data_IF_445664486603
#
_entry.id   IF_445664486603
#
_cell.length_a   1.000
_cell.length_b   1.000
_cell.length_c   1.000
_cell.angle_alpha   90.00
_cell.angle_beta   90.00
_cell.angle_gamma   90.00
#
_symmetry.space_group_name_H-M   'P 1'
#
loop_
_entity.id
_entity.type
_entity.pdbx_description
1 polymer ?
#
# COMPACT_ATOMS: atom_id res chain seq x y z
N UNK A 1 6.97 5.78 -19.60
CA UNK A 1 7.56 4.76 -20.44
C UNK A 1 8.91 4.34 -20.17
N UNK A 2 9.06 3.19 -19.86
CA UNK A 2 10.14 2.34 -19.05
C UNK A 2 11.01 1.93 -20.93
N UNK A 3 12.60 1.70 -20.68
CA UNK A 3 13.32 0.97 -21.32
C UNK A 3 14.73 0.23 -21.03
N UNK A 4 14.62 -0.79 -21.60
CA UNK A 4 15.41 -1.98 -21.34
C UNK A 4 16.43 -2.18 -21.93
N UNK A 5 17.69 -2.11 -21.87
CA UNK A 5 19.32 -2.10 -23.42
C UNK A 5 19.25 -3.00 -22.93
N UNK A 6 19.64 -4.06 -24.40
CA UNK A 6 20.01 -4.93 -24.48
C UNK A 6 21.41 -5.14 -25.76
N UNK A 7 22.44 -5.53 -25.18
CA UNK A 7 23.74 -4.78 -26.36
C UNK A 7 23.80 -6.04 -26.95
N UNK A 8 24.09 -6.52 -28.57
CA UNK A 8 24.21 -7.05 -29.20
C UNK A 8 24.79 -8.80 -28.55
N UNK A 9 25.78 -8.16 -27.86
CA UNK A 9 27.23 -9.49 -27.57
C UNK A 9 26.29 -9.77 -26.39
N UNK A 10 25.46 -9.67 -25.74
CA UNK A 10 24.86 -9.99 -24.79
C UNK A 10 23.85 -11.36 -25.23
N UNK A 11 23.35 -10.64 -26.09
CA UNK A 11 22.57 -11.24 -27.03
C UNK A 11 23.00 -12.58 -27.34
N UNK A 12 24.30 -12.63 -28.04
CA UNK A 12 25.37 -13.45 -28.95
C UNK A 12 25.49 -14.48 -27.74
N UNK A 13 25.81 -14.36 -26.56
CA UNK A 13 26.50 -15.21 -25.49
C UNK A 13 25.16 -15.40 -24.74
N UNK A 14 24.46 -15.32 -24.89
CA UNK A 14 22.74 -15.64 -23.43
C UNK A 14 21.66 -16.07 -24.52
N UNK A 15 21.35 -16.89 -23.70
CA UNK A 15 19.77 -17.54 -24.45
C UNK A 15 19.22 -16.30 -24.83
N UNK A 16 18.81 -15.86 -26.14
CA UNK A 16 17.86 -15.22 -27.09
C UNK A 16 16.75 -14.35 -26.00
N UNK A 17 16.26 -15.95 -25.99
CA UNK A 17 14.32 -15.68 -25.31
C UNK A 17 14.66 -15.57 -23.47
N UNK A 18 15.26 -15.92 -22.89
CA UNK A 18 15.57 -15.77 -21.65
C UNK A 18 16.36 -14.16 -21.14
N UNK A 19 16.67 -13.79 -22.24
CA UNK A 19 17.29 -12.53 -22.06
C UNK A 19 16.08 -11.06 -22.36
N UNK A 20 15.54 -11.64 -23.16
CA UNK A 20 13.78 -10.76 -23.58
C UNK A 20 13.11 -10.71 -22.63
N UNK A 21 12.73 -12.14 -22.38
CA UNK A 21 11.74 -12.14 -21.25
C UNK A 21 12.39 -11.59 -19.97
N UNK A 22 13.40 -11.63 -19.56
CA UNK A 22 13.94 -10.75 -18.07
C UNK A 22 14.20 -9.35 -18.52
N UNK A 23 14.05 -8.79 -19.93
CA UNK A 23 14.20 -7.68 -19.80
C UNK A 23 12.76 -6.61 -19.81
N UNK A 24 11.84 -7.82 -20.46
CA UNK A 24 10.23 -7.43 -20.75
C UNK A 24 9.88 -7.33 -18.96
N UNK A 25 9.82 -8.16 -17.79
CA UNK A 25 9.64 -8.46 -16.52
C UNK A 25 10.45 -7.16 -16.09
N UNK A 26 12.05 -6.57 -15.98
CA UNK A 26 12.17 -5.53 -15.96
C UNK A 26 11.47 -4.25 -16.07
N UNK A 27 10.90 -4.16 -16.89
CA UNK A 27 10.42 -2.61 -17.54
C UNK A 27 8.64 -3.02 -17.02
N UNK A 28 8.26 -4.06 -16.92
CA UNK A 28 6.82 -4.28 -16.53
C UNK A 28 7.03 -4.01 -15.32
N UNK A 29 7.72 -4.70 -14.38
CA UNK A 29 7.76 -4.35 -12.98
C UNK A 29 8.09 -3.46 -12.51
N UNK A 30 8.90 -2.48 -13.12
CA UNK A 30 9.23 -1.07 -13.15
C UNK A 30 8.37 -0.04 -13.22
N UNK A 31 7.28 0.20 -14.51
CA UNK A 31 6.03 0.55 -14.60
C UNK A 31 4.77 -0.10 -12.95
N UNK A 32 4.55 -1.15 -12.74
CA UNK A 32 3.96 -1.08 -11.98
C UNK A 32 4.12 -0.88 -10.62
N UNK A 33 5.42 -0.71 -10.18
CA UNK A 33 6.18 0.21 -8.96
C UNK A 33 6.08 1.79 -9.59
N UNK A 34 6.18 2.15 -9.88
CA UNK A 34 5.86 3.37 -10.32
C UNK A 34 4.14 3.89 -10.55
N UNK A 35 3.30 2.97 -10.69
CA UNK A 35 1.94 3.00 -10.74
C UNK A 35 1.62 3.08 -9.58
N UNK A 36 2.37 1.79 -8.36
CA UNK A 36 1.43 1.84 -6.74
C UNK A 36 1.84 2.78 -6.29
N UNK A 37 3.43 3.49 -6.73
CA UNK A 37 4.03 5.03 -5.61
C UNK A 37 3.21 5.91 -5.83
N UNK A 38 2.62 5.99 -7.37
CA UNK A 38 1.44 7.15 -7.91
C UNK A 38 0.22 6.71 -6.86
N UNK A 39 -0.18 5.87 -6.80
CA UNK A 39 -1.41 5.43 -6.18
C UNK A 39 -1.11 5.81 -4.97
N UNK A 40 -0.35 5.37 -3.99
CA UNK A 40 0.29 5.46 -2.69
C UNK A 40 0.01 6.94 -2.07
N UNK A 41 1.11 7.70 -2.77
CA UNK A 41 1.31 9.22 -2.97
C UNK A 41 -0.14 9.75 -2.55
N UNK A 42 -0.85 9.49 -3.82
CA UNK A 42 -2.18 9.93 -3.61
C UNK A 42 -2.97 9.85 -2.58
N UNK A 43 -2.83 8.48 -1.94
CA UNK A 43 -3.66 7.70 -1.14
C UNK A 43 -3.25 8.37 0.51
N UNK A 44 -2.06 8.79 0.82
CA UNK A 44 -1.55 8.75 1.94
C UNK A 44 -1.32 10.39 1.63
N UNK A 45 -1.31 11.10 1.02
CA UNK A 45 -1.48 12.57 1.36
C UNK A 45 -2.38 12.84 2.25
N UNK A 46 -2.60 13.66 3.47
CA UNK A 46 -3.64 13.86 4.39
C UNK A 46 -4.20 15.46 4.03
N UNK A 47 -4.08 15.79 2.81
CA UNK A 47 -4.89 17.14 2.43
C UNK A 47 -5.81 16.80 1.62
N UNK A 48 -5.97 15.75 0.93
CA UNK A 48 -6.45 14.77 0.11
C UNK A 48 -7.84 14.11 1.24
N UNK A 49 -8.17 14.56 2.57
CA UNK A 49 -8.95 13.59 2.96
C UNK A 49 -9.46 14.87 4.05
N UNK A 50 -11.11 14.97 4.11
CA UNK A 50 -11.25 16.06 5.14
C UNK A 50 -10.89 15.67 6.64
N UNK A 51 -11.03 16.67 7.40
CA UNK A 51 -10.46 16.34 9.27
C UNK A 51 -11.20 15.14 9.57
N UNK A 52 -12.23 14.88 9.13
CA UNK A 52 -13.00 13.81 9.80
C UNK A 52 -12.88 12.63 9.27
N UNK A 53 -12.02 12.51 8.03
CA UNK A 53 -11.58 11.14 7.34
C UNK A 53 -10.31 11.05 7.64
N UNK A 54 -9.64 11.32 8.60
CA UNK A 54 -8.28 11.17 8.84
C UNK A 54 -7.73 11.28 10.18
N UNK A 55 -6.87 10.51 10.58
CA UNK A 55 -5.89 11.19 12.02
C UNK A 55 -4.36 10.70 12.06
N UNK A 56 -3.87 11.58 12.54
CA UNK A 56 -2.55 11.68 12.64
C UNK A 56 -2.42 11.19 14.05
N UNK A 57 -1.79 9.76 14.35
CA UNK A 57 -1.39 9.40 15.55
C UNK A 57 -0.26 10.21 15.86
N UNK A 58 0.01 10.72 17.30
CA UNK A 58 0.83 11.34 17.71
C UNK A 58 0.79 10.74 19.51
N UNK A 59 2.55 10.04 20.31
CA UNK A 59 2.20 9.96 21.58
C UNK A 59 2.08 8.41 21.99
N UNK A 60 1.45 8.66 23.05
CA UNK A 60 0.46 7.31 23.45
C UNK A 60 -0.73 7.11 22.58
N UNK A 61 -1.18 7.21 21.32
CA UNK A 61 -1.63 6.69 20.58
C UNK A 61 -1.14 6.34 19.54
N UNK A 62 0.13 5.85 19.34
CA UNK A 62 0.90 5.49 18.19
C UNK A 62 0.96 3.81 18.37
N UNK A 63 0.74 2.40 17.79
CA UNK A 63 0.52 1.90 17.71
C UNK A 63 1.79 0.82 18.41
N UNK A 64 2.91 1.36 18.85
CA UNK A 64 4.26 0.88 18.81
C UNK A 64 3.74 1.15 20.57
N UNK A 65 3.02 1.61 21.34
CA UNK A 65 2.53 1.78 22.63
C UNK A 65 1.70 0.90 22.79
N UNK A 66 2.37 -0.17 23.92
CA UNK A 66 1.77 -0.98 24.46
C UNK A 66 0.10 -0.98 24.92
N UNK A 67 -0.04 0.26 25.25
CA UNK A 67 -1.27 0.66 25.94
C UNK A 67 -2.42 1.36 25.05
N UNK A 68 -1.87 1.66 23.76
CA UNK A 68 -2.40 1.94 23.23
C UNK A 68 -3.75 1.25 22.14
N UNK A 69 -5.01 1.66 21.63
CA UNK A 69 -5.95 1.01 21.51
C UNK A 69 -6.19 1.10 19.97
N UNK A 70 -5.94 0.08 19.15
CA UNK A 70 -5.36 -0.03 17.58
C UNK A 70 -6.84 -0.69 17.00
N UNK A 71 -7.94 -1.33 17.85
CA UNK A 71 -8.99 -1.56 17.45
C UNK A 71 -10.16 -0.64 17.61
N UNK A 72 -9.91 0.02 18.49
CA UNK A 72 -10.91 1.28 18.86
C UNK A 72 -10.50 2.61 17.64
N UNK A 73 -9.09 2.76 17.12
CA UNK A 73 -8.98 4.09 16.49
C UNK A 73 -9.31 3.18 14.77
N UNK A 74 -9.47 2.38 14.22
CA UNK A 74 -10.09 1.20 13.25
C UNK A 74 -10.97 1.12 13.08
N UNK A 75 -12.23 1.30 13.99
CA UNK A 75 -13.30 0.92 14.35
C UNK A 75 -13.90 2.41 14.27
N UNK A 76 -13.50 3.45 15.09
CA UNK A 76 -13.69 4.59 14.63
C UNK A 76 -13.50 5.44 13.39
N UNK A 77 -12.75 4.76 12.69
CA UNK A 77 -12.11 5.16 11.10
C UNK A 77 -13.62 4.29 9.77
N UNK A 78 -13.59 3.26 10.82
CA UNK A 78 -14.88 2.37 9.82
C UNK A 78 -16.51 3.35 10.18
N UNK A 79 -16.60 3.81 11.51
CA UNK A 79 -17.97 4.60 11.46
C UNK A 79 -17.98 6.25 10.87
N UNK A 80 -16.94 6.50 10.49
CA UNK A 80 -16.38 7.91 9.58
C UNK A 80 -16.92 7.44 8.48
N UNK A 81 -16.03 6.57 8.07
CA UNK A 81 -16.52 6.21 6.43
C UNK A 81 -18.03 5.61 6.35
N UNK A 82 -18.36 4.99 7.09
CA UNK A 82 -19.76 4.49 7.01
C UNK A 82 -21.09 5.25 7.39
N UNK A 83 -20.85 6.52 8.44
CA UNK A 83 -21.69 7.74 8.36
C UNK A 83 -21.60 8.51 6.84
N UNK A 84 -20.98 8.82 6.41
CA UNK A 84 -20.43 9.58 4.58
C UNK A 84 -21.76 8.72 3.90
N UNK A 85 -21.06 7.51 3.70
CA UNK A 85 -21.57 6.84 2.35
C UNK A 85 -22.56 5.87 2.61
N UNK A 86 -23.09 6.03 4.13
CA UNK A 86 -23.89 4.49 4.31
C UNK A 86 -23.32 3.03 3.57
N UNK A 87 -21.72 2.89 3.66
CA UNK A 87 -21.45 1.58 3.45
C UNK A 87 -19.87 1.89 4.18
N UNK A 88 -20.04 0.16 5.01
CA UNK A 88 -18.59 0.04 5.65
C UNK A 88 -17.64 -0.33 4.46
N UNK A 89 -16.03 0.41 4.94
CA UNK A 89 -15.09 0.02 3.84
C UNK A 89 -14.49 -1.35 4.35
N UNK A 90 -14.25 -1.66 3.14
CA UNK A 90 -14.58 -3.42 2.71
C UNK A 90 -12.74 -3.46 2.39
N UNK A 91 -12.42 -2.42 2.13
CA UNK A 91 -10.40 -2.66 1.58
C UNK A 91 -9.59 -1.88 2.67
N UNK A 92 -8.73 -2.64 3.45
CA UNK A 92 -7.66 -1.72 4.09
C UNK A 92 -6.07 -1.93 3.10
N UNK A 93 -5.91 -0.97 3.43
CA UNK A 93 -4.35 -1.35 3.08
C UNK A 93 -3.25 -0.93 4.20
N UNK A 94 -2.23 -1.59 4.62
CA UNK A 94 -1.55 -1.83 5.87
C UNK A 94 0.44 -1.68 5.22
N UNK A 95 0.42 -0.22 5.71
CA UNK A 95 2.33 -0.16 5.31
C UNK A 95 2.91 -1.72 6.34
N UNK A 96 4.03 -1.39 5.50
CA UNK A 96 4.88 -2.82 6.41
C UNK A 96 4.95 -2.40 8.04
N UNK A 97 5.29 -1.37 8.17
CA UNK A 97 6.20 -0.93 9.24
C UNK A 97 4.74 -1.18 10.26
N UNK A 98 3.43 -0.18 9.76
CA UNK A 98 1.99 -0.57 10.81
C UNK A 98 1.69 -2.09 10.73
N UNK A 99 2.25 -3.00 9.83
CA UNK A 99 2.09 -3.84 10.12
C UNK A 99 2.78 -4.77 11.34
N UNK A 100 3.99 -4.47 10.75
CA UNK A 100 4.90 -5.22 12.33
C UNK A 100 4.48 -4.93 13.62
N UNK A 101 4.15 -3.63 13.63
CA UNK A 101 3.00 -2.89 14.93
C UNK A 101 1.78 -3.88 15.42
N UNK A 102 1.10 -3.81 14.96
CA UNK A 102 -0.39 -4.61 14.91
C UNK A 102 -0.20 -6.42 14.97
N UNK A 103 0.64 -6.71 14.34
CA UNK A 103 1.26 -8.17 14.58
C UNK A 103 1.77 -8.64 15.88
N UNK A 104 2.53 -7.66 16.69
CA UNK A 104 2.93 -7.92 18.34
C UNK A 104 2.29 -6.99 19.30
N UNK A 105 1.01 -6.33 18.94
CA UNK A 105 0.01 -5.38 20.06
C UNK A 105 -0.59 -6.37 20.66
N UNK A 106 -0.19 -6.08 22.06
CA UNK A 106 -0.62 -6.78 22.93
C UNK A 106 -2.18 -6.99 23.19
N UNK A 107 -3.21 -5.93 22.77
CA UNK A 107 -4.67 -6.14 22.75
C UNK A 107 -4.63 -6.81 21.81
N UNK A 108 -3.88 -6.87 20.26
CA UNK A 108 -4.68 -7.71 19.34
C UNK A 108 -4.39 -9.16 19.98
N UNK A 109 -3.26 -9.68 20.40
CA UNK A 109 -2.96 -10.83 21.02
C UNK A 109 -3.24 -11.20 22.25
N UNK A 110 -4.36 -10.46 22.68
CA UNK A 110 -5.42 -11.23 23.89
C UNK A 110 -6.75 -11.29 23.36
N UNK A 111 -6.93 -10.77 21.89
CA UNK A 111 -8.08 -11.10 21.54
C UNK A 111 -8.07 -12.72 21.04
N UNK A 112 -7.03 -13.27 21.07
CA UNK A 112 -6.54 -14.58 20.39
C UNK A 112 -6.62 -15.57 21.94
N UNK A 113 -7.68 -16.41 22.26
CA UNK A 113 -8.17 -17.00 23.15
C UNK A 113 -6.86 -17.92 23.13
N UNK A 114 -6.38 -18.00 24.97
CA UNK A 114 -6.21 -19.32 25.32
C UNK A 114 -4.25 -19.60 24.94
N UNK A 115 -3.52 -18.94 23.46
CA UNK A 115 -2.36 -18.95 23.19
C UNK A 115 -1.41 -18.15 23.11
N UNK A 116 -0.93 -16.98 24.35
CA UNK A 116 -0.40 -15.51 24.16
C UNK A 116 1.09 -16.12 23.04
N UNK A 117 1.34 -16.87 22.53
CA UNK A 117 2.23 -17.73 21.85
C UNK A 117 1.58 -17.60 20.19
N UNK A 118 0.58 -17.61 20.09
CA UNK A 118 -0.26 -17.29 18.51
C UNK A 118 0.32 -15.75 18.13
N UNK A 119 0.66 -15.37 16.67
CA UNK A 119 0.72 -14.55 15.67
C UNK A 119 0.01 -14.03 15.72
N UNK A 120 -0.63 -12.74 15.52
CA UNK A 120 -1.29 -12.64 14.85
C UNK A 120 -1.32 -12.78 13.36
N UNK A 121 -2.56 -13.24 12.31
CA UNK A 121 -2.33 -13.45 11.09
C UNK A 121 -3.41 -12.46 10.61
N UNK A 122 -3.33 -12.48 9.35
CA UNK A 122 -4.23 -11.49 8.26
C UNK A 122 -5.87 -11.67 8.34
N UNK A 123 -5.38 -13.21 7.97
CA UNK A 123 -7.16 -13.56 8.02
C UNK A 123 -8.11 -13.39 9.78
N UNK A 124 -7.02 -13.52 10.49
CA UNK A 124 -7.60 -13.18 12.28
C UNK A 124 -7.57 -11.23 12.12
N UNK A 125 -7.01 -10.49 11.20
CA UNK A 125 -7.46 -9.01 11.10
C UNK A 125 -8.47 -8.84 10.49
N UNK A 126 -9.13 -9.69 9.70
CA UNK A 126 -10.28 -9.90 8.51
C UNK A 126 -11.31 -9.89 9.46
N UNK A 127 -11.48 -10.67 10.23
CA UNK A 127 -12.25 -11.39 11.68
C UNK A 127 -12.35 -10.38 12.17
N UNK A 128 -11.28 -9.91 13.58
CA UNK A 128 -11.38 -8.60 14.24
C UNK A 128 -11.88 -7.06 13.64
N UNK A 129 -11.22 -7.14 12.29
CA UNK A 129 -11.65 -5.21 11.97
C UNK A 129 -12.99 -5.78 10.95
N UNK A 130 -13.35 -7.38 10.75
CA UNK A 130 -14.70 -7.54 9.98
C UNK A 130 -14.09 -6.75 8.14
N UNK A 131 -12.95 -6.71 8.11
CA UNK A 131 -12.82 -6.06 6.87
C UNK A 131 -12.54 -7.37 5.40
N UNK A 132 -13.48 -7.20 4.56
CA UNK A 132 -13.16 -8.30 3.36
C UNK A 132 -11.83 -8.50 3.09
N UNK A 133 -10.85 -7.22 2.48
CA UNK A 133 -10.07 -7.26 1.77
C UNK A 133 -8.95 -6.81 2.78
N UNK A 134 -7.58 -7.49 2.97
CA UNK A 134 -6.75 -6.88 3.56
C UNK A 134 -5.21 -6.81 3.02
N UNK A 135 -4.34 -6.14 2.74
CA UNK A 135 -3.46 -6.16 1.47
C UNK A 135 -2.35 -5.20 2.71
N UNK A 136 -1.27 -5.93 2.48
CA UNK A 136 -0.04 -5.30 3.10
C UNK A 136 0.99 -4.80 2.54
N UNK A 137 1.51 -3.46 2.43
CA UNK A 137 1.95 -2.65 1.41
C UNK A 137 3.67 -2.62 1.67
N UNK A 138 4.48 -3.73 0.45
CA UNK A 138 5.47 -4.09 1.08
C UNK A 138 6.74 -3.55 0.15
N UNK A 139 6.23 -2.58 -0.84
CA UNK A 139 6.96 -2.61 -2.43
C UNK A 139 8.06 -1.41 -1.51
N UNK A 140 9.12 -1.20 -1.84
CA UNK A 140 10.13 0.29 -1.95
C UNK A 140 10.26 0.50 -2.89
N UNK A 141 10.86 1.73 -3.00
CA UNK A 141 11.51 2.18 -4.08
C UNK A 141 12.84 3.17 -3.58
N UNK A 142 13.77 3.38 -4.49
CA UNK A 142 14.96 4.52 -4.28
C UNK A 142 14.60 5.48 -4.14
N UNK A 143 14.46 6.62 -3.32
CA UNK A 143 14.54 8.28 -3.26
C UNK A 143 15.82 8.84 -3.92
N UNK A 144 16.47 10.12 -4.28
CA UNK A 144 16.83 10.63 -4.79
C UNK A 144 17.97 10.75 -4.38
N UNK A 145 18.45 10.49 -3.15
CA UNK A 145 19.55 10.16 -2.53
C UNK A 145 20.54 8.72 -2.20
N UNK A 146 19.49 7.82 -3.05
CA UNK A 146 20.19 6.65 -3.26
C UNK A 146 19.12 6.02 -2.01
N UNK A 147 18.56 6.53 -0.75
CA UNK A 147 18.02 5.47 -0.48
C UNK A 147 16.54 4.93 -0.35
N UNK A 148 16.82 3.36 0.34
CA UNK A 148 15.48 2.71 0.03
C UNK A 148 14.59 3.05 1.01
N UNK A 149 13.38 3.31 0.35
CA UNK A 149 12.43 4.06 0.92
C UNK A 149 10.80 3.22 1.08
N UNK A 150 10.31 2.74 1.99
CA UNK A 150 8.89 1.71 1.90
C UNK A 150 7.84 3.10 1.27
N UNK A 151 7.37 2.03 0.13
CA UNK A 151 6.09 3.25 -0.62
C UNK A 151 5.02 3.63 0.82
N UNK A 152 4.70 2.45 1.53
CA UNK A 152 3.33 2.60 2.08
C UNK A 152 3.53 3.26 3.38
N UNK A 153 4.85 3.09 4.11
CA UNK A 153 5.45 3.88 5.18
C UNK A 153 5.03 3.15 6.40
N UNK A 154 4.34 3.72 7.52
CA UNK A 154 3.60 3.37 8.65
C UNK A 154 2.33 3.63 8.79
N UNK A 155 1.76 3.91 7.62
CA UNK A 155 0.24 4.57 7.28
C UNK A 155 -0.66 3.20 7.29
N UNK A 156 -1.86 3.65 7.24
CA UNK A 156 -3.34 2.72 7.12
C UNK A 156 -3.93 2.92 6.27
N UNK A 157 -4.68 2.73 5.48
CA UNK A 157 -5.56 3.18 4.75
C UNK A 157 -7.18 2.33 4.96
N UNK A 158 -8.16 2.91 5.15
CA UNK A 158 -9.33 2.09 4.92
C UNK A 158 -9.87 2.83 3.52
N UNK A 159 -10.51 1.82 3.08
CA UNK A 159 -11.95 1.92 1.71
C UNK A 159 -12.60 1.54 1.64
N UNK A 160 -13.76 2.32 0.93
CA UNK A 160 -14.60 1.35 0.36
C UNK A 160 -14.91 1.14 -1.32
N UNK A 161 -14.52 0.05 -1.66
CA UNK A 161 -14.59 -0.41 -3.13
C UNK A 161 -15.60 -0.90 -3.77
N UNK A 162 -16.12 -1.02 -4.44
CA UNK A 162 -17.57 -1.69 -4.59
C UNK A 162 -17.00 -2.91 -5.53
N UNK A 163 -17.36 -4.10 -5.08
CA UNK A 163 -17.76 -5.18 -5.27
C UNK A 163 -18.81 -5.39 -6.98
N UNK A 164 -18.21 -5.25 -7.59
CA UNK A 164 -19.50 -5.03 -8.88
C UNK A 164 -18.83 -6.06 -9.88
N UNK A 165 -17.21 -6.30 -9.87
CA UNK A 165 -16.59 -7.35 -11.06
C UNK A 165 -16.58 -7.00 -12.23
N UNK A 166 -17.19 -7.46 -13.52
CA UNK A 166 -16.92 -6.79 -14.81
C UNK A 166 -18.06 -5.52 -15.25
N UNK A 167 -18.84 -5.44 -14.25
CA UNK A 167 -20.12 -4.54 -14.36
C UNK A 167 -19.69 -3.31 -13.58
N UNK A 168 -18.43 -3.16 -12.99
CA UNK A 168 -18.05 -1.52 -12.51
C UNK A 168 -18.35 -0.28 -13.92
N UNK A 169 -18.87 0.55 -13.27
CA UNK A 169 -19.10 1.56 -14.13
C UNK A 169 -18.07 2.61 -13.40
N UNK A 170 -17.76 4.04 -14.33
CA UNK A 170 -17.11 5.16 -13.82
C UNK A 170 -18.25 6.15 -12.91
N UNK A 171 -19.52 5.56 -13.06
CA UNK A 171 -20.93 5.94 -12.06
C UNK A 171 -20.35 5.41 -10.80
N UNK A 172 -19.72 3.98 -10.28
CA UNK A 172 -20.30 3.01 -9.22
C UNK A 172 -19.52 4.29 -8.39
N UNK A 173 -20.29 4.40 -6.94
CA UNK A 173 -19.33 4.85 -5.58
C UNK A 173 -18.16 4.04 -5.43
N UNK A 174 -16.79 4.86 -5.62
CA UNK A 174 -15.69 4.11 -4.90
C UNK A 174 -14.60 5.34 -4.31
N UNK A 175 -13.85 4.71 -3.49
CA UNK A 175 -12.47 5.77 -2.79
C UNK A 175 -11.62 6.36 -4.03
N UNK A 176 -11.29 5.64 -4.89
CA UNK A 176 -10.70 5.67 -5.55
C UNK A 176 -10.55 4.74 -7.42
N UNK A 177 -10.50 5.60 -8.41
CA UNK A 177 -9.76 4.83 -9.61
C UNK A 177 -8.70 5.18 -10.27
N UNK A 178 -7.78 4.04 -10.97
CA UNK A 178 -7.12 4.63 -11.82
C UNK A 178 -7.82 4.20 -13.28
N UNK A 179 -8.07 5.58 -13.86
CA UNK A 179 -8.17 5.71 -15.53
C UNK A 179 -7.08 5.23 -16.25
N UNK A 180 -7.51 4.24 -16.96
CA UNK A 180 -6.30 3.68 -17.77
C UNK A 180 -6.60 4.09 -19.66
N UNK A 181 -5.93 4.10 -20.23
CA UNK A 181 -6.32 4.72 -22.10
C UNK A 181 -6.34 3.13 -22.30
N UNK A 182 -7.17 2.12 -22.93
CA UNK A 182 -7.56 1.58 -23.74
C UNK A 182 -6.40 0.89 -24.19
N UNK A 183 -6.29 -0.25 -24.11
CA UNK A 183 -4.84 -0.60 -25.17
C UNK A 183 -3.44 -0.13 -24.79
N UNK A 184 -3.33 0.33 -23.00
CA UNK A 184 -2.20 1.41 -23.15
C UNK A 184 -0.91 0.87 -22.73
N UNK A 185 -1.20 -0.39 -21.89
CA UNK A 185 -0.24 -1.11 -21.62
C UNK A 185 0.91 -2.01 -22.82
N UNK A 186 1.59 -1.44 -23.85
CA UNK A 186 2.31 -1.80 -24.80
C UNK A 186 3.62 -2.04 -24.44
N UNK A 187 4.15 -3.12 -25.15
CA UNK A 187 5.47 -3.74 -24.92
C UNK A 187 6.38 -3.50 -26.17
N UNK A 188 6.91 -3.12 -26.85
CA UNK A 188 7.34 -2.74 -28.00
C UNK A 188 9.33 -3.53 -28.18
N UNK A 189 9.55 -3.10 -29.38
CA UNK A 189 11.29 -3.35 -29.40
C UNK A 189 11.91 -2.30 -30.45
N UNK A 190 12.89 -1.61 -30.10
CA UNK A 190 13.29 -0.69 -31.05
C UNK A 190 14.59 -1.01 -30.68
N UNK A 191 15.47 -0.03 -31.90
CA UNK A 191 16.97 -0.57 -32.16
C UNK A 191 17.48 1.28 -32.31
N UNK A 192 18.52 1.81 -31.72
CA UNK A 192 19.20 2.85 -32.41
C UNK A 192 19.63 2.88 -33.64
N UNK A 193 20.31 4.54 -33.79
CA UNK A 193 21.57 4.23 -34.53
C UNK A 193 22.73 3.21 -34.67
N UNK A 194 22.99 2.92 -35.54
CA UNK A 194 23.97 1.57 -35.40
C UNK A 194 23.67 0.20 -34.64
N UNK A 195 22.44 -0.12 -34.57
CA UNK A 195 22.46 -1.50 -34.62
C UNK A 195 22.92 -2.38 -33.39
N UNK A 196 23.22 -1.95 -32.76
CA UNK A 196 24.37 -2.43 -31.47
C UNK A 196 23.17 -2.92 -30.06
N UNK A 197 22.51 -1.76 -29.82
CA UNK A 197 21.56 -2.15 -29.01
C UNK A 197 20.20 -1.80 -29.21
N UNK A 198 19.78 -3.02 -28.73
CA UNK A 198 18.40 -3.31 -28.95
C UNK A 198 17.20 -2.70 -27.48
N UNK A 199 16.58 -2.09 -27.79
CA UNK A 199 15.61 -1.34 -26.26
C UNK A 199 14.25 -2.19 -26.49
N UNK A 200 13.98 -2.96 -25.37
CA UNK A 200 12.64 -3.61 -24.61
C UNK A 200 12.14 -2.36 -24.04
N UNK A 201 11.08 -1.91 -24.34
CA UNK A 201 10.48 -1.18 -23.92
C UNK A 201 8.78 -1.41 -23.76
N UNK A 202 8.36 -1.22 -22.46
CA UNK A 202 6.95 -0.72 -21.35
C UNK A 202 6.48 0.44 -21.87
N UNK A 203 5.51 0.95 -22.38
CA UNK A 203 4.60 1.85 -22.33
C UNK A 203 2.91 1.58 -21.57
N UNK A 204 3.21 2.34 -20.53
CA UNK A 204 1.27 2.61 -19.95
C UNK A 204 0.95 3.63 -19.82
N UNK A 205 -0.16 4.47 -20.19
CA UNK A 205 -0.72 5.37 -19.87
C UNK A 205 -1.98 5.77 -18.58
N UNK A 206 -1.83 6.19 -17.44
CA UNK A 206 -2.72 5.77 -17.17
C UNK A 206 -2.52 7.21 -15.84
N UNK A 207 -4.01 7.43 -14.90
CA UNK A 207 -3.88 8.46 -13.75
C UNK A 207 -4.33 8.09 -12.87
N UNK A 208 -4.03 7.98 -11.96
CA UNK A 208 -4.83 7.59 -10.25
C UNK A 208 -5.72 8.22 -9.83
N UNK A 209 -6.74 8.85 -9.22
CA UNK A 209 -7.55 9.92 -8.64
C UNK A 209 -8.57 9.24 -7.73
N UNK A 210 -8.71 10.33 -6.73
CA UNK A 210 -9.75 10.07 -5.73
C UNK A 210 -11.10 10.48 -6.41
N UNK A 211 -11.76 9.67 -6.58
CA UNK A 211 -13.77 10.15 -6.78
C UNK A 211 -13.91 10.75 -5.06
N UNK A 212 -13.72 9.67 -4.36
CA UNK A 212 -14.65 9.99 -3.09
C UNK A 212 -13.91 9.91 -1.78
N UNK A 213 -13.09 11.23 -1.88
CA UNK A 213 -12.26 10.90 -0.27
C UNK A 213 -13.27 10.72 0.48
N UNK A 214 -14.32 11.15 0.67
CA UNK A 214 -15.32 10.21 2.10
C UNK A 214 -15.47 9.14 2.20
N UNK A 215 -15.46 8.17 1.06
CA UNK A 215 -15.15 6.83 1.03
C UNK A 215 -13.97 5.95 1.48
N UNK A 216 -13.15 6.71 1.56
CA UNK A 216 -11.83 6.05 2.19
C UNK A 216 -11.33 7.36 3.92
N UNK A 217 -10.40 6.19 4.70
CA UNK A 217 -9.97 6.83 5.75
C UNK A 217 -8.31 7.35 5.73
N UNK A 218 -7.72 7.74 6.01
CA UNK A 218 -6.25 7.67 6.15
C UNK A 218 -5.85 7.57 8.06
N UNK A 219 -5.12 7.11 8.81
CA UNK A 219 -4.46 6.62 9.67
C UNK A 219 -3.01 6.65 9.67
N UNK A 220 -2.35 8.01 9.93
CA UNK A 220 -0.74 7.68 9.65
C UNK A 220 -0.40 8.04 11.02
N UNK A 221 1.33 8.30 10.94
CA UNK A 221 2.23 8.27 12.23
C UNK A 221 1.54 7.14 13.19
N UNK A 222 1.40 5.87 13.17
CA UNK A 222 1.23 4.57 13.86
C UNK A 222 2.43 4.55 14.52
N UNK A 223 3.70 4.86 14.06
CA UNK A 223 4.74 4.37 14.79
C UNK A 223 5.55 5.65 15.44
N UNK A 224 5.60 6.03 16.55
CA UNK A 224 6.43 7.47 17.00
C UNK A 224 7.91 7.01 17.23
N UNK A 225 8.84 7.04 16.43
CA UNK A 225 10.08 6.78 16.67
C UNK A 225 10.64 7.15 17.93
N UNK A 226 10.24 8.45 18.83
CA UNK A 226 10.61 8.88 19.77
C UNK A 226 10.39 8.14 21.04
N UNK A 227 9.56 6.88 20.86
CA UNK A 227 8.98 5.75 21.98
C UNK A 227 9.96 4.88 22.19
N UNK A 228 10.27 5.04 23.49
CA UNK A 228 11.72 4.02 23.81
C UNK A 228 10.52 2.94 24.72
N UNK A 229 10.45 1.32 24.64
CA UNK A 229 9.44 0.65 25.07
C UNK A 229 10.45 0.41 26.67
N UNK A 230 11.73 0.55 26.85
CA UNK A 230 12.17 0.54 28.23
C UNK A 230 11.17 1.72 29.50
N UNK A 231 11.14 2.56 28.79
CA UNK A 231 10.01 3.38 29.78
C UNK A 231 8.72 3.07 30.06
N UNK A 232 7.86 2.21 29.14
CA UNK A 232 7.17 1.51 29.27
C UNK A 232 6.43 0.11 30.48
N UNK A 233 8.01 -0.45 30.97
CA UNK A 233 8.25 -0.87 32.06
C UNK A 233 8.15 0.15 33.21
N UNK A 234 8.42 0.96 33.63
CA UNK A 234 8.67 1.68 34.69
C UNK A 234 7.71 1.48 36.16
N UNK A 235 6.36 2.10 34.50
CA UNK A 235 4.96 1.96 35.27
C UNK A 235 4.09 0.93 36.36
N UNK A 236 4.73 0.29 36.24
CA UNK A 236 4.02 -1.32 36.74
C UNK A 236 4.55 -1.75 38.84
N UNK A 237 4.93 -0.48 39.04
CA UNK A 237 5.27 -0.47 40.52
C UNK A 237 4.98 0.31 41.21
N UNK A 238 3.55 0.82 40.90
CA UNK A 238 3.17 1.95 42.19
C UNK A 238 1.73 0.83 42.56
#
# INVERSE_FOLDING_TARGET
DLSYPIDYREEQEAEKVKLQLHATNVVTNGLQLEHEKACADLVQNPNNFANENKIILSGSSCFNWSKSDPQGVIDDAKDAVSQKIAQDPNTMVIGQSAWKLLKKHPQLKGLISDNQNKLVTLNLLKEIFEIENIVIGKSIFSDKDGNFVRIWQDNIILAYVPNLGNSRTEYDPSFAYTVRKKDALNIDEYTKEGNKVKYIRATDIYTPFLVGAEAGYLISGVNDPSYDSAKDKGDVNE
#
